data_IF_027147717302
#
_entry.id   IF_027147717302
#
_cell.length_a   1.000
_cell.length_b   1.000
_cell.length_c   1.000
_cell.angle_alpha   90.00
_cell.angle_beta   90.00
_cell.angle_gamma   90.00
#
_symmetry.space_group_name_H-M   'P 1'
#
loop_
_entity.id
_entity.type
_entity.pdbx_description
1 polymer ?
#
# COMPACT_ATOMS: atom_id res chain seq x y z
N UNK A 1 -13.68 -19.43 -18.94
CA UNK A 1 -12.36 -18.56 -18.46
C UNK A 1 -12.68 -18.70 -16.95
N UNK A 2 -11.97 -19.09 -15.70
CA UNK A 2 -12.34 -18.88 -14.23
C UNK A 2 -11.66 -17.99 -14.18
N UNK A 3 -12.61 -17.46 -12.53
CA UNK A 3 -12.42 -16.03 -11.90
C UNK A 3 -10.96 -15.60 -11.99
N UNK A 4 -9.75 -16.71 -11.70
CA UNK A 4 -8.33 -16.87 -11.34
C UNK A 4 -7.86 -15.87 -13.05
N UNK A 5 -8.23 -16.29 -14.06
CA UNK A 5 -7.63 -16.33 -15.39
C UNK A 5 -8.03 -14.88 -15.36
N UNK A 6 -9.55 -14.82 -15.11
CA UNK A 6 -10.07 -13.04 -15.73
C UNK A 6 -9.04 -12.63 -15.13
N UNK A 7 -8.93 -12.82 -13.87
CA UNK A 7 -8.12 -11.20 -12.76
C UNK A 7 -6.79 -11.41 -13.33
N UNK A 8 -6.45 -12.49 -13.60
CA UNK A 8 -4.76 -12.45 -14.27
C UNK A 8 -4.94 -11.34 -15.46
N UNK A 9 -5.70 -11.99 -16.43
CA UNK A 9 -6.21 -11.03 -17.75
C UNK A 9 -6.19 -9.65 -17.22
N UNK A 10 -6.78 -9.52 -16.62
CA UNK A 10 -7.18 -7.92 -16.41
C UNK A 10 -5.59 -7.17 -15.89
N UNK A 11 -5.11 -8.05 -14.46
CA UNK A 11 -3.47 -7.35 -14.58
C UNK A 11 -2.82 -7.32 -15.56
N UNK A 12 -2.95 -8.06 -16.53
CA UNK A 12 -1.85 -8.16 -17.88
C UNK A 12 -2.30 -6.66 -18.66
N UNK A 13 -3.89 -6.37 -18.44
CA UNK A 13 -4.19 -5.63 -19.82
C UNK A 13 -3.79 -4.43 -18.71
N UNK A 14 -3.59 -3.73 -17.69
CA UNK A 14 -3.28 -3.12 -16.49
C UNK A 14 -1.91 -2.53 -16.75
N UNK A 15 -1.26 -3.54 -17.05
CA UNK A 15 0.21 -3.29 -17.56
C UNK A 15 0.50 -2.46 -18.98
N UNK A 16 1.10 -1.18 -19.18
CA UNK A 16 1.48 0.04 -19.62
C UNK A 16 2.90 -0.82 -20.35
N UNK A 17 2.68 -1.73 -21.68
CA UNK A 17 3.81 -2.56 -22.01
C UNK A 17 4.82 -1.96 -22.36
N UNK A 18 4.70 -0.65 -22.92
CA UNK A 18 6.28 -0.17 -23.52
C UNK A 18 7.21 0.24 -22.15
N UNK A 19 6.38 1.00 -21.21
CA UNK A 19 7.19 1.33 -19.80
C UNK A 19 7.03 0.02 -18.53
N UNK A 20 6.85 -0.51 -18.85
CA UNK A 20 6.52 -1.61 -17.69
C UNK A 20 5.57 -1.15 -16.09
N UNK A 21 4.82 0.29 -16.86
CA UNK A 21 4.11 0.83 -15.22
C UNK A 21 2.85 -0.29 -15.68
N UNK A 22 2.12 -0.40 -14.06
CA UNK A 22 0.94 -1.14 -13.66
C UNK A 22 0.07 -0.26 -13.04
N UNK A 23 -1.53 0.28 -14.31
CA UNK A 23 -1.97 1.20 -13.59
C UNK A 23 -2.94 1.07 -12.45
N UNK A 24 -3.45 1.30 -11.64
CA UNK A 24 -4.13 0.75 -10.62
C UNK A 24 -5.65 0.52 -11.06
N UNK A 25 -6.20 1.59 -11.88
CA UNK A 25 -7.39 1.07 -12.97
C UNK A 25 -7.16 1.87 -14.33
N UNK A 26 -8.10 1.41 -15.16
CA UNK A 26 -7.76 1.94 -16.65
C UNK A 26 -9.32 3.01 -16.37
N UNK A 27 -9.91 3.46 -15.36
CA UNK A 27 -10.70 4.73 -14.73
C UNK A 27 -10.28 6.24 -14.75
N UNK A 28 -11.25 6.88 -14.60
CA UNK A 28 -11.23 7.97 -14.19
C UNK A 28 -12.81 8.59 -13.93
N UNK A 29 -12.72 9.15 -12.69
CA UNK A 29 -14.06 9.67 -12.18
C UNK A 29 -15.36 8.79 -12.35
N UNK A 30 -14.63 7.32 -11.86
CA UNK A 30 -15.94 6.53 -11.31
C UNK A 30 -16.45 7.13 -10.03
N UNK A 31 -17.37 7.22 -9.42
CA UNK A 31 -17.99 7.53 -7.95
C UNK A 31 -17.95 6.41 -7.47
N UNK A 32 -17.35 6.36 -6.20
CA UNK A 32 -17.34 5.59 -5.30
C UNK A 32 -18.83 5.42 -4.68
N UNK A 33 -19.80 6.50 -4.66
CA UNK A 33 -21.14 6.40 -4.55
C UNK A 33 -21.41 7.26 -5.53
N UNK A 34 -22.67 7.08 -6.07
CA UNK A 34 -23.59 7.10 -7.26
C UNK A 34 -24.08 9.03 -6.40
N UNK A 35 -23.47 10.10 -7.09
CA UNK A 35 -23.99 11.22 -6.80
C UNK A 35 -22.76 11.85 -6.06
N UNK A 36 -22.01 10.98 -5.38
CA UNK A 36 -21.20 11.70 -4.55
C UNK A 36 -19.81 12.29 -5.74
N UNK A 37 -19.05 13.00 -4.27
CA UNK A 37 -17.79 13.34 -4.61
C UNK A 37 -16.80 12.78 -4.57
N UNK A 38 -16.49 11.76 -4.02
CA UNK A 38 -15.16 10.66 -4.17
C UNK A 38 -14.85 10.05 -6.02
N UNK A 39 -14.91 11.13 -6.51
CA UNK A 39 -14.44 10.84 -8.21
C UNK A 39 -13.31 10.54 -8.29
N UNK A 40 -12.09 9.98 -8.18
CA UNK A 40 -10.54 9.96 -8.48
C UNK A 40 -10.32 9.51 -9.63
N UNK A 41 -8.96 10.01 -10.67
CA UNK A 41 -8.13 9.50 -11.57
C UNK A 41 -7.51 7.73 -11.03
N UNK A 42 -7.96 6.63 -11.76
CA UNK A 42 -6.99 6.17 -11.25
C UNK A 42 -6.04 5.42 -12.17
N UNK A 43 -5.78 6.30 -13.30
CA UNK A 43 -4.83 5.68 -14.90
C UNK A 43 -3.41 6.25 -13.82
N UNK A 44 -3.16 6.12 -12.78
CA UNK A 44 -1.93 6.53 -12.20
C UNK A 44 -1.32 4.82 -11.83
N UNK A 45 0.28 4.89 -11.81
CA UNK A 45 0.74 3.56 -11.70
C UNK A 45 1.29 3.85 -9.70
N UNK A 46 0.72 3.66 -8.51
CA UNK A 46 0.94 3.53 -7.21
C UNK A 46 1.85 2.54 -7.30
N UNK A 47 3.03 3.01 -6.50
CA UNK A 47 3.92 1.79 -5.73
C UNK A 47 3.23 0.90 -5.25
N UNK A 48 2.24 1.22 -4.30
CA UNK A 48 1.60 0.47 -3.56
C UNK A 48 0.74 -0.80 -4.66
N UNK A 49 -0.10 -0.15 -5.47
CA UNK A 49 -1.15 -0.94 -6.32
C UNK A 49 -0.10 -2.16 -7.14
N UNK A 50 0.76 -1.32 -7.46
CA UNK A 50 1.55 -2.17 -8.16
C UNK A 50 2.21 -2.93 -7.83
N UNK A 51 2.91 -3.17 -6.65
CA UNK A 51 3.69 -3.92 -5.34
C UNK A 51 2.23 -5.11 -5.47
N UNK A 52 1.47 -5.20 -4.98
CA UNK A 52 0.73 -5.88 -5.10
C UNK A 52 -0.08 -6.75 -5.93
N UNK A 53 -0.04 -6.05 -7.26
CA UNK A 53 -0.02 -6.78 -8.51
C UNK A 53 0.99 -7.79 -9.20
N UNK A 54 2.13 -7.10 -8.56
CA UNK A 54 3.72 -7.49 -9.26
C UNK A 54 3.44 -9.26 -8.30
N UNK A 55 3.05 -9.41 -6.82
CA UNK A 55 3.13 -10.82 -6.09
C UNK A 55 2.20 -11.30 -6.19
N UNK A 56 0.96 -11.32 -7.30
CA UNK A 56 -0.31 -11.53 -8.03
C UNK A 56 0.64 -12.83 -9.05
N UNK A 57 1.29 -11.73 -10.12
CA UNK A 57 1.57 -12.14 -11.45
C UNK A 57 2.74 -13.22 -11.36
N UNK A 58 3.64 -12.78 -10.50
CA UNK A 58 4.80 -13.73 -9.79
C UNK A 58 4.32 -15.33 -9.44
N UNK A 59 3.48 -15.02 -8.58
CA UNK A 59 2.37 -16.26 -8.03
C UNK A 59 1.73 -16.82 -8.82
N UNK A 60 1.67 -16.71 -10.41
CA UNK A 60 1.17 -17.05 -11.43
C UNK A 60 1.45 -17.58 -12.43
N UNK A 61 3.43 -16.94 -11.98
CA UNK A 61 4.49 -17.70 -13.10
C UNK A 61 4.49 -16.86 -14.23
N UNK A 62 3.52 -15.48 -14.05
CA UNK A 62 3.65 -14.15 -14.91
C UNK A 62 5.37 -13.17 -14.70
N UNK A 63 6.28 -13.80 -15.07
CA UNK A 63 7.80 -12.89 -14.66
C UNK A 63 8.19 -11.79 -15.63
N UNK A 64 7.43 -11.73 -16.74
CA UNK A 64 7.82 -10.78 -17.87
C UNK A 64 7.11 -9.24 -17.30
N UNK A 65 5.67 -9.54 -16.58
CA UNK A 65 5.04 -8.19 -16.10
C UNK A 65 5.83 -7.59 -15.15
N UNK A 66 6.58 -8.76 -14.82
CA UNK A 66 7.13 -8.65 -13.26
C UNK A 66 8.52 -7.76 -13.17
N UNK A 67 9.36 -8.56 -14.36
CA UNK A 67 10.80 -8.06 -14.53
C UNK A 67 10.60 -6.43 -15.37
N UNK A 68 9.55 -6.24 -16.29
CA UNK A 68 8.93 -5.03 -16.97
C UNK A 68 8.88 -3.89 -15.78
N UNK A 69 8.10 -4.11 -14.58
CA UNK A 69 7.61 -3.21 -13.23
C UNK A 69 8.63 -2.91 -12.90
N UNK A 70 10.16 -4.01 -12.99
CA UNK A 70 11.38 -3.93 -11.76
C UNK A 70 11.95 -3.10 -12.54
N UNK A 71 12.22 -2.91 -13.89
CA UNK A 71 12.88 -2.24 -14.70
C UNK A 71 12.13 -0.76 -14.24
N UNK A 72 10.86 -0.41 -14.43
CA UNK A 72 10.48 0.72 -14.11
C UNK A 72 10.28 1.32 -13.10
N UNK A 73 10.45 0.55 -11.90
CA UNK A 73 10.61 0.74 -10.73
C UNK A 73 12.18 1.69 -10.39
N UNK A 74 13.02 0.80 -10.83
CA UNK A 74 14.54 1.08 -11.12
C UNK A 74 15.01 2.54 -11.77
N UNK A 75 13.86 2.87 -12.35
CA UNK A 75 13.96 3.92 -13.23
C UNK A 75 13.39 5.35 -12.25
N UNK A 76 12.62 4.94 -11.73
CA UNK A 76 11.50 5.69 -10.39
C UNK A 76 12.76 5.93 -9.58
N UNK A 77 13.79 5.08 -8.84
CA UNK A 77 14.85 4.85 -7.88
C UNK A 77 16.08 5.76 -8.62
N UNK A 78 16.20 5.70 -9.83
CA UNK A 78 16.56 7.14 -10.00
C UNK A 78 16.21 8.61 -10.44
N UNK A 79 15.25 8.87 -10.35
CA UNK A 79 14.82 9.93 -10.18
C UNK A 79 13.30 9.95 -9.31
N UNK A 80 14.28 10.33 -8.19
CA UNK A 80 13.66 10.96 -7.36
C UNK A 80 13.38 12.67 -7.21
N UNK A 81 12.79 12.76 -6.13
CA UNK A 81 11.85 14.38 -6.33
C UNK A 81 12.97 15.06 -5.13
N UNK A 82 12.90 16.57 -5.79
CA UNK A 82 13.88 17.30 -5.07
C UNK A 82 14.45 16.61 -3.71
N UNK A 83 13.27 16.36 -2.69
CA UNK A 83 13.72 15.75 -1.74
C UNK A 83 14.70 14.15 -1.68
N UNK A 84 14.59 13.84 -2.32
CA UNK A 84 15.31 12.53 -2.31
C UNK A 84 14.65 11.62 -2.12
N UNK A 85 13.57 11.79 -2.46
CA UNK A 85 12.14 10.49 -2.01
C UNK A 85 11.54 10.32 -3.28
N UNK A 86 10.29 8.95 -3.22
CA UNK A 86 10.02 8.41 -4.05
C UNK A 86 8.65 9.17 -4.05
N UNK A 87 7.59 9.80 -4.74
CA UNK A 87 6.46 9.92 -5.04
C UNK A 87 5.31 8.80 -4.68
N UNK A 88 4.27 8.65 -4.18
CA UNK A 88 3.14 7.52 -3.89
C UNK A 88 2.65 7.11 -5.01
N UNK A 89 2.89 8.11 -6.74
CA UNK A 89 2.43 7.53 -7.53
C UNK A 89 2.93 8.47 -8.66
N UNK A 90 2.85 7.90 -9.68
CA UNK A 90 3.43 8.42 -11.37
C UNK A 90 2.52 8.09 -12.36
N UNK A 91 2.73 8.86 -13.59
CA UNK A 91 1.99 8.53 -15.01
C UNK A 91 2.41 7.37 -15.59
N UNK A 92 2.09 6.65 -16.45
CA UNK A 92 2.80 5.21 -17.10
C UNK A 92 4.48 5.44 -17.13
N UNK A 93 4.66 6.69 -17.75
CA UNK A 93 6.23 7.23 -18.53
C UNK A 93 6.50 7.68 -17.62
N UNK A 94 6.51 7.49 -16.10
CA UNK A 94 7.20 7.69 -15.10
C UNK A 94 7.16 9.53 -15.05
N UNK A 95 5.97 9.83 -15.52
CA UNK A 95 5.76 11.76 -15.29
C UNK A 95 5.12 11.74 -13.62
N UNK A 96 5.83 12.75 -13.03
CA UNK A 96 5.70 13.54 -11.45
C UNK A 96 4.78 14.20 -10.86
N UNK A 97 4.47 14.97 -12.74
CA UNK A 97 3.38 16.25 -11.92
C UNK A 97 2.04 15.56 -12.67
N UNK A 98 0.99 15.23 -11.14
CA UNK A 98 -0.06 14.82 -12.10
C UNK A 98 -1.22 15.77 -11.49
N UNK A 99 -1.19 17.17 -11.48
CA UNK A 99 -2.11 18.02 -10.92
C UNK A 99 -3.66 18.18 -11.39
N UNK A 100 -4.13 17.88 -10.19
CA UNK A 100 -5.66 17.70 -9.98
C UNK A 100 -6.24 18.37 -10.52
N UNK A 101 -7.25 18.53 -11.81
CA UNK A 101 -8.38 19.45 -12.02
C UNK A 101 -9.48 19.42 -12.08
N UNK A 102 -10.65 19.48 -12.02
CA UNK A 102 -12.11 19.54 -12.45
C UNK A 102 -12.33 19.94 -13.82
N UNK A 103 -13.38 19.05 -14.67
CA UNK A 103 -13.87 19.57 -15.76
C UNK A 103 -15.39 19.77 -15.74
N UNK A 104 -15.43 20.92 -15.42
CA UNK A 104 -17.06 20.82 -14.55
C UNK A 104 -17.99 21.28 -16.25
N UNK A 105 -17.36 21.24 -17.19
CA UNK A 105 -18.29 21.04 -18.68
C UNK A 105 -19.09 19.65 -18.98
N UNK A 106 -18.55 18.75 -17.69
CA UNK A 106 -19.33 17.29 -17.89
C UNK A 106 -20.12 16.82 -17.01
N UNK A 107 -21.03 16.40 -17.22
CA UNK A 107 -22.34 15.91 -16.20
C UNK A 107 -21.40 15.33 -15.32
N UNK A 108 -20.48 14.00 -15.87
CA UNK A 108 -20.25 12.73 -14.87
C UNK A 108 -21.03 11.51 -14.92
N UNK A 109 -20.50 10.55 -14.44
CA UNK A 109 -21.04 9.09 -14.69
C UNK A 109 -22.45 8.97 -13.36
N UNK A 110 -23.32 8.67 -14.08
CA UNK A 110 -24.56 9.13 -13.49
C UNK A 110 -24.76 10.30 -12.56
N UNK A 111 -24.29 11.61 -13.27
CA UNK A 111 -24.65 12.78 -12.46
C UNK A 111 -23.59 13.08 -11.58
N UNK A 112 -22.75 12.10 -11.15
CA UNK A 112 -21.92 12.32 -10.23
C UNK A 112 -20.85 12.77 -10.57
N UNK A 113 -21.02 14.08 -9.62
CA UNK A 113 -19.65 15.25 -9.70
C UNK A 113 -19.13 15.47 -8.26
N UNK A 114 -17.45 16.16 -8.58
CA UNK A 114 -17.31 16.66 -9.98
C UNK A 114 -16.28 15.41 -10.60
N UNK A 115 -15.94 15.65 -11.94
CA UNK A 115 -15.34 14.90 -12.88
C UNK A 115 -14.22 15.29 -12.58
N UNK A 116 -12.80 14.72 -12.49
CA UNK A 116 -11.44 15.08 -11.87
C UNK A 116 -10.58 14.42 -13.28
N UNK A 117 -9.57 14.82 -13.50
CA UNK A 117 -8.16 14.09 -14.13
C UNK A 117 -7.34 14.71 -13.28
N UNK A 118 -5.81 14.08 -13.20
CA UNK A 118 -5.05 14.01 -12.32
C UNK A 118 -5.32 13.65 -10.81
N UNK A 119 -4.89 13.41 -9.93
CA UNK A 119 -4.90 13.02 -8.45
C UNK A 119 -3.90 13.98 -7.41
N UNK A 120 -4.48 14.30 -6.73
CA UNK A 120 -3.70 15.25 -5.49
C UNK A 120 -2.45 14.38 -4.63
N UNK A 121 -3.05 13.03 -4.73
CA UNK A 121 -2.06 11.99 -3.65
C UNK A 121 -0.72 12.16 -4.08
N UNK A 122 -0.38 12.76 -5.32
CA UNK A 122 1.30 12.79 -5.98
C UNK A 122 2.08 13.80 -5.41
N UNK A 123 1.47 14.78 -4.30
CA UNK A 123 2.29 15.41 -3.66
C UNK A 123 1.95 15.02 -2.05
N UNK A 124 1.34 13.74 -1.83
CA UNK A 124 1.83 13.57 -0.47
C UNK A 124 2.51 12.71 0.08
N UNK A 125 3.10 12.75 1.41
CA UNK A 125 4.17 11.51 2.46
C UNK A 125 3.54 10.68 2.21
N UNK A 126 4.11 9.56 2.10
CA UNK A 126 2.91 8.13 2.17
C UNK A 126 4.42 7.41 2.77
N UNK A 127 4.84 7.50 3.81
CA UNK A 127 5.72 6.22 4.36
C UNK A 127 5.64 4.69 4.24
N UNK A 128 4.50 4.25 4.09
CA UNK A 128 3.83 2.97 3.35
C UNK A 128 4.82 2.29 1.90
N UNK A 129 4.85 2.98 1.45
CA UNK A 129 5.49 3.10 0.07
C UNK A 129 6.65 2.06 -0.45
N UNK A 130 7.56 2.65 0.83
CA UNK A 130 9.02 2.08 1.06
C UNK A 130 8.51 0.79 1.09
N UNK A 131 7.72 0.45 2.10
CA UNK A 131 7.44 -0.98 2.81
C UNK A 131 7.08 -1.72 1.60
N UNK A 132 6.32 -1.30 0.75
CA UNK A 132 5.42 -1.92 -0.50
C UNK A 132 6.35 -2.29 -1.51
N UNK A 133 6.95 -1.14 -1.80
CA UNK A 133 8.32 -1.36 -2.61
C UNK A 133 9.41 -2.10 -2.25
N UNK A 134 9.71 -2.26 -0.93
CA UNK A 134 10.47 -3.10 -0.32
C UNK A 134 9.90 -4.87 -0.37
N UNK A 135 8.84 -4.96 -0.33
CA UNK A 135 8.08 -6.61 -0.52
C UNK A 135 8.10 -6.72 -1.66
N UNK A 136 7.97 -5.71 -2.76
CA UNK A 136 8.22 -6.05 -4.46
C UNK A 136 9.77 -6.55 -4.62
N UNK A 137 10.78 -5.87 -3.88
CA UNK A 137 12.05 -6.07 -4.86
C UNK A 137 12.14 -7.14 -3.45
N UNK A 138 11.61 -7.77 -2.52
CA UNK A 138 12.19 -9.23 -1.59
C UNK A 138 11.42 -10.34 -2.76
N UNK A 139 10.43 -9.93 -2.70
CA UNK A 139 9.66 -11.16 -3.84
C UNK A 139 10.09 -11.63 -5.01
N UNK A 140 10.58 -10.30 -5.75
CA UNK A 140 10.93 -9.88 -6.75
C UNK A 140 12.43 -11.16 -6.53
N UNK A 141 13.50 -10.57 -5.87
CA UNK A 141 15.13 -11.24 -5.77
C UNK A 141 14.49 -12.59 -5.25
N UNK A 142 13.98 -13.45 -5.10
CA UNK A 142 13.22 -15.02 -4.82
C UNK A 142 13.24 -15.63 -5.87
N UNK A 143 12.66 -14.92 -7.18
CA UNK A 143 12.57 -15.60 -8.62
C UNK A 143 13.74 -15.07 -9.28
N UNK A 144 14.38 -13.53 -9.50
CA UNK A 144 15.52 -13.38 -10.47
C UNK A 144 16.17 -12.35 -9.22
N UNK A 145 17.43 -12.67 -9.87
CA UNK A 145 18.71 -11.75 -8.89
C UNK A 145 18.38 -10.69 -9.22
N UNK A 146 18.38 -9.53 -8.23
CA UNK A 146 18.05 -8.14 -8.21
C UNK A 146 19.94 -7.47 -8.47
N UNK A 147 19.73 -6.70 -9.57
CA UNK A 147 21.08 -5.71 -9.65
C UNK A 147 21.73 -4.70 -8.24
N UNK A 148 22.74 -4.84 -8.20
CA UNK A 148 23.87 -4.35 -7.04
C UNK A 148 23.60 -2.63 -7.11
N UNK A 149 23.62 -2.03 -8.37
CA UNK A 149 23.06 -0.94 -8.68
C UNK A 149 21.50 -0.28 -8.23
N UNK A 150 20.62 -1.41 -8.27
CA UNK A 150 19.13 -0.87 -7.56
C UNK A 150 19.04 -1.05 -6.06
N UNK A 151 20.26 -1.52 -5.77
CA UNK A 151 20.27 -1.89 -4.44
C UNK A 151 21.10 -0.94 -3.71
N UNK A 152 22.02 -0.51 -4.37
CA UNK A 152 22.45 1.22 -4.26
C UNK A 152 21.08 1.94 -3.71
N UNK A 153 20.19 2.30 -4.82
CA UNK A 153 19.51 3.79 -4.64
C UNK A 153 18.27 2.80 -3.96
N UNK A 154 17.81 1.71 -3.42
CA UNK A 154 17.54 1.46 -2.40
C UNK A 154 17.89 1.72 -0.71
N UNK A 155 19.25 1.46 -1.04
CA UNK A 155 20.08 1.56 0.59
C UNK A 155 19.59 3.04 0.62
N UNK A 156 20.18 4.24 -0.59
CA UNK A 156 20.02 5.58 -0.51
C UNK A 156 17.91 5.58 0.68
N UNK A 157 17.38 5.04 -0.02
CA UNK A 157 16.05 5.56 0.15
C UNK A 157 15.64 4.73 1.67
N UNK A 158 15.91 3.79 2.04
CA UNK A 158 16.18 3.22 3.57
C UNK A 158 16.66 4.51 4.66
N UNK A 159 18.05 4.75 4.27
CA UNK A 159 18.83 5.80 4.78
C UNK A 159 17.55 6.96 5.08
N UNK A 160 17.09 7.54 4.16
CA UNK A 160 16.28 8.56 4.25
C UNK A 160 14.82 7.84 5.26
N UNK A 161 14.05 6.46 5.25
CA UNK A 161 13.21 6.08 5.63
C UNK A 161 13.81 5.78 7.41
N UNK A 162 15.07 5.55 7.38
CA UNK A 162 15.31 5.39 8.86
C UNK A 162 15.52 6.70 9.55
N UNK A 163 15.01 8.12 9.09
CA UNK A 163 15.52 9.62 9.56
C UNK A 163 14.44 9.95 9.74
N UNK A 164 13.42 9.01 9.03
CA UNK A 164 11.69 10.12 9.17
C UNK A 164 10.75 8.77 9.66
N UNK A 165 10.75 7.67 9.43
CA UNK A 165 9.67 6.76 9.79
C UNK A 165 9.20 7.12 11.00
N UNK A 166 9.16 8.31 11.97
CA UNK A 166 8.52 8.44 13.10
C UNK A 166 7.79 9.69 13.09
N UNK A 167 7.76 10.46 11.30
CA UNK A 167 6.93 11.13 11.10
C UNK A 167 5.33 11.10 10.54
N UNK A 168 4.49 11.98 11.15
CA UNK A 168 3.34 11.80 10.48
C UNK A 168 3.13 11.58 9.26
N UNK A 169 2.32 10.83 8.69
CA UNK A 169 2.09 10.77 7.07
C UNK A 169 0.55 10.45 6.29
N UNK A 170 0.48 10.57 5.42
CA UNK A 170 -1.50 10.41 4.74
C UNK A 170 -1.91 9.25 4.84
N UNK A 171 -1.11 8.31 5.50
CA UNK A 171 -1.31 6.39 4.82
C UNK A 171 -1.71 6.39 3.54
N UNK A 172 -2.47 4.75 3.49
CA UNK A 172 -3.00 3.91 2.70
C UNK A 172 -4.20 4.29 1.89
N UNK A 173 -4.91 5.10 2.60
CA UNK A 173 -6.00 5.46 2.25
C UNK A 173 -6.22 7.08 1.66
N UNK A 174 -4.73 7.80 1.68
CA UNK A 174 -4.56 8.97 1.49
C UNK A 174 -5.57 9.96 1.74
N UNK A 175 -5.95 9.84 3.00
CA UNK A 175 -6.86 10.53 3.45
C UNK A 175 -6.60 12.79 3.61
N UNK A 176 -7.78 13.11 3.21
CA UNK A 176 -7.27 14.78 3.25
C UNK A 176 -7.37 15.06 4.71
N UNK A 177 -7.62 14.11 5.79
CA UNK A 177 -7.86 15.31 7.17
C UNK A 177 -6.38 15.65 7.59
N UNK A 178 -5.12 15.14 6.83
CA UNK A 178 -3.98 15.60 7.18
C UNK A 178 -2.98 14.75 8.02
N UNK A 179 -1.86 14.55 7.74
CA UNK A 179 -0.88 13.47 8.02
C UNK A 179 -1.31 13.08 9.81
N UNK A 180 -1.01 11.71 9.89
CA UNK A 180 -1.30 11.43 11.69
C UNK A 180 0.16 10.17 11.61
N UNK A 181 0.18 9.59 12.81
CA UNK A 181 0.89 8.14 13.25
C UNK A 181 0.38 6.84 12.52
N UNK A 182 0.14 6.84 11.29
CA UNK A 182 -0.97 5.50 10.84
C UNK A 182 -0.19 3.84 10.83
N UNK A 183 -0.93 3.28 11.79
CA UNK A 183 -0.24 2.02 11.86
C UNK A 183 0.31 1.31 11.04
N UNK A 184 -0.57 1.22 9.16
CA UNK A 184 -0.21 0.67 8.54
C UNK A 184 0.62 1.38 8.06
N UNK A 185 1.52 2.28 7.89
CA UNK A 185 2.59 3.22 7.96
C UNK A 185 3.77 2.85 8.54
N UNK A 186 3.52 3.00 10.06
CA UNK A 186 4.35 2.15 10.59
C UNK A 186 4.83 0.77 10.37
N UNK A 187 3.93 0.06 10.31
CA UNK A 187 3.73 -1.46 9.87
C UNK A 187 4.93 -1.64 8.32
N UNK A 188 4.11 -0.89 7.85
CA UNK A 188 5.31 -0.67 6.17
C UNK A 188 6.44 -0.23 6.39
N UNK A 189 7.18 0.67 7.21
CA UNK A 189 8.27 1.25 7.67
C UNK A 189 8.87 0.07 8.44
N UNK A 190 8.78 -0.63 9.15
CA UNK A 190 8.61 -2.39 10.00
C UNK A 190 8.93 -3.31 8.59
N UNK A 191 8.60 -3.49 7.85
CA UNK A 191 8.26 -4.10 6.85
C UNK A 191 9.93 -4.06 5.66
N UNK A 192 10.02 -2.87 5.31
CA UNK A 192 11.03 -2.02 4.44
C UNK A 192 12.38 -2.33 5.09
N UNK A 193 12.58 -2.65 6.25
CA UNK A 193 13.86 -2.89 7.34
C UNK A 193 13.74 -4.50 6.83
N UNK A 194 12.80 -5.05 7.32
CA UNK A 194 12.67 -6.52 7.46
C UNK A 194 12.79 -7.10 6.31
N UNK A 195 12.66 -6.46 5.28
CA UNK A 195 12.61 -7.07 3.57
C UNK A 195 14.72 -6.81 3.34
N UNK A 196 15.27 -5.93 3.79
CA UNK A 196 16.20 -5.20 3.35
C UNK A 196 17.61 -6.22 4.58
N UNK A 197 16.86 -6.15 5.70
CA UNK A 197 18.45 -7.54 6.14
C UNK A 197 17.84 -8.48 5.40
N UNK A 198 17.11 -9.34 5.14
CA UNK A 198 16.85 -10.60 4.74
C UNK A 198 17.42 -10.23 3.27
N UNK A 199 17.24 -9.09 2.23
CA UNK A 199 17.89 -9.42 0.87
C UNK A 199 19.76 -9.58 1.25
N UNK A 200 20.26 -8.30 2.40
CA UNK A 200 21.48 -7.99 2.70
C UNK A 200 22.18 -9.70 2.67
N UNK A 201 21.14 -10.38 3.82
CA UNK A 201 21.95 -11.70 4.66
C UNK A 201 21.79 -12.47 3.44
N UNK A 202 20.76 -12.73 2.63
CA UNK A 202 20.90 -13.88 1.40
C UNK A 202 21.41 -13.60 -0.07
N UNK A 203 22.01 -12.47 0.21
CA UNK A 203 23.15 -11.95 -1.07
C UNK A 203 24.43 -11.13 -0.77
N UNK A 204 24.70 -11.45 0.75
CA UNK A 204 26.28 -11.15 0.88
C UNK A 204 26.39 -9.69 0.57
N UNK A 205 25.41 -9.16 0.32
CA UNK A 205 25.75 -7.02 0.52
C UNK A 205 26.09 -6.45 1.84
N UNK A 206 27.11 -5.18 1.40
CA UNK A 206 27.39 -4.61 2.33
C UNK A 206 26.12 -3.78 2.59
N UNK A 207 25.78 -3.71 3.92
CA UNK A 207 24.66 -2.53 4.31
C UNK A 207 24.65 -2.17 5.97
N UNK A 208 24.04 -1.37 6.54
CA UNK A 208 24.13 -0.91 7.92
C UNK A 208 23.22 -1.31 8.17
N UNK A 209 23.34 -2.91 8.48
CA UNK A 209 22.55 -4.17 8.96
C UNK A 209 21.96 -3.94 10.23
N UNK A 210 23.41 -4.00 11.71
CA UNK A 210 22.86 -3.01 12.82
C UNK A 210 22.00 -2.49 12.82
N UNK A 211 22.33 -0.81 12.38
CA UNK A 211 21.30 0.23 12.22
C UNK A 211 19.62 -0.21 11.98
N UNK A 212 19.29 -0.94 10.79
CA UNK A 212 18.16 -1.63 10.31
C UNK A 212 17.72 -2.50 11.11
N UNK A 213 18.36 -3.50 11.66
CA UNK A 213 18.15 -4.17 12.84
C UNK A 213 17.74 -3.67 14.41
N UNK A 214 17.94 -2.60 14.94
CA UNK A 214 17.88 -1.45 15.85
C UNK A 214 16.30 -0.73 15.43
N UNK A 215 16.60 -0.03 13.91
CA UNK A 215 15.42 0.74 13.71
C UNK A 215 14.14 -0.53 13.84
N UNK A 216 14.13 -1.53 13.09
CA UNK A 216 12.97 -2.09 12.90
C UNK A 216 12.37 -2.83 13.81
N UNK A 217 13.25 -3.20 14.80
CA UNK A 217 13.04 -3.37 16.52
C UNK A 217 12.07 -2.26 17.23
N UNK A 218 12.52 -0.97 16.88
CA UNK A 218 11.94 0.13 17.71
C UNK A 218 11.04 0.22 16.94
N UNK A 219 10.82 0.02 15.63
CA UNK A 219 9.21 0.76 15.02
C UNK A 219 8.32 -0.99 15.50
N UNK A 220 8.78 -1.48 15.80
CA UNK A 220 8.17 -3.14 16.32
C UNK A 220 7.43 -2.62 17.56
N UNK A 221 8.24 -2.77 18.61
CA UNK A 221 8.01 -2.30 19.95
C UNK A 221 7.17 -0.69 19.89
N UNK A 222 7.32 0.19 19.09
CA UNK A 222 6.50 1.26 18.98
C UNK A 222 4.95 1.03 18.64
N UNK A 223 4.47 0.11 18.02
CA UNK A 223 3.66 -0.07 17.40
C UNK A 223 2.76 -1.06 18.15
N UNK A 224 3.56 -1.65 18.92
CA UNK A 224 2.94 -2.48 20.12
C UNK A 224 2.32 -2.02 21.34
N UNK A 225 3.42 -0.99 22.02
CA UNK A 225 2.98 0.09 22.58
C UNK A 225 1.88 1.35 22.34
N UNK A 226 1.77 1.41 21.10
CA UNK A 226 1.39 2.98 20.62
C UNK A 226 -0.05 2.72 19.86
N UNK A 227 -0.12 1.25 18.95
CA UNK A 227 -1.24 1.38 18.44
C UNK A 227 -2.17 0.19 18.91
N UNK A 228 -2.03 -0.59 20.19
CA UNK A 228 -3.08 -1.51 20.78
C UNK A 228 -3.34 -0.72 21.61
N UNK A 229 -4.89 -0.90 21.55
CA UNK A 229 -5.71 -0.32 22.69
C UNK A 229 -5.79 -1.18 23.51
N UNK A 230 -6.05 -0.55 24.65
CA UNK A 230 -6.46 -1.87 25.63
C UNK A 230 -8.14 -1.56 26.28
N UNK A 231 -8.37 -0.58 25.75
CA UNK A 231 -9.97 -0.52 26.46
C UNK A 231 -10.60 -0.72 25.20
N UNK A 232 -10.12 -1.09 23.73
CA UNK A 232 -10.86 -1.55 22.36
C UNK A 232 -10.57 -2.86 22.34
N UNK A 233 -9.50 -3.61 23.04
CA UNK A 233 -8.71 -4.85 22.79
C UNK A 233 -8.81 -4.90 21.23
N UNK A 234 -8.21 -4.04 20.96
CA UNK A 234 -7.87 -4.08 19.21
C UNK A 234 -6.63 -3.15 18.76
N UNK A 235 -6.06 -3.39 17.51
CA UNK A 235 -5.27 -2.17 17.11
C UNK A 235 -5.69 -0.98 16.57
N UNK A 236 -5.46 -0.05 16.55
CA UNK A 236 -6.21 1.23 16.32
C UNK A 236 -5.62 1.64 14.94
N UNK A 237 -6.59 2.11 13.90
CA UNK A 237 -6.22 3.37 12.79
C UNK A 237 -4.49 4.02 12.75
N UNK A 238 -4.73 4.66 13.71
CA UNK A 238 -3.72 5.76 13.90
C UNK A 238 -3.60 5.75 15.43
N UNK A 239 -2.13 6.26 15.75
CA UNK A 239 -2.00 6.40 17.45
C UNK A 239 -2.66 7.35 17.86
N UNK A 240 -3.25 7.33 18.97
CA UNK A 240 -4.02 8.06 19.77
C UNK A 240 -5.31 8.14 19.44
N UNK A 241 -6.09 7.09 18.58
CA UNK A 241 -7.41 7.09 18.34
C UNK A 241 -7.71 5.92 18.91
N UNK A 242 -9.10 5.97 18.68
CA UNK A 242 -10.18 4.38 19.22
C UNK A 242 -10.37 3.86 17.61
N UNK A 243 -9.88 4.45 16.64
CA UNK A 243 -11.03 4.20 15.57
C UNK A 243 -9.92 2.41 14.93
N UNK A 244 -10.94 1.83 14.50
CA UNK A 244 -10.58 0.69 13.83
C UNK A 244 -10.40 1.42 12.26
N UNK A 245 -9.50 0.04 11.90
CA UNK A 245 -9.01 0.14 10.32
C UNK A 245 -8.82 -1.53 9.68
N UNK A 246 -9.18 -1.48 8.40
CA UNK A 246 -9.02 -3.07 8.06
C UNK A 246 -7.94 -2.88 7.54
N UNK A 247 -7.00 -2.22 7.33
CA UNK A 247 -5.40 -2.19 7.26
C UNK A 247 -4.32 -2.92 8.10
N UNK A 248 -5.05 -2.94 9.00
CA UNK A 248 -4.41 -3.97 10.76
C UNK A 248 -4.41 -5.10 10.41
N UNK A 249 -5.42 -5.99 9.03
CA UNK A 249 -5.40 -7.53 8.68
C UNK A 249 -3.87 -7.51 7.76
N UNK A 250 -3.25 -6.45 7.34
CA UNK A 250 -1.81 -6.54 6.96
C UNK A 250 -0.97 -7.13 7.56
N UNK A 251 -0.71 -6.64 9.01
CA UNK A 251 0.11 -7.65 9.87
C UNK A 251 0.16 -8.57 10.14
N UNK A 252 -0.59 -9.51 9.69
CA UNK A 252 -0.52 -10.63 9.47
C UNK A 252 -0.03 -11.62 8.28
N UNK A 253 -0.40 -10.40 7.20
CA UNK A 253 0.07 -11.10 5.76
C UNK A 253 1.26 -10.38 5.57
N UNK A 254 1.93 -9.25 6.28
CA UNK A 254 3.55 -9.20 6.73
C UNK A 254 4.62 -10.05 7.35
N UNK A 255 3.45 -11.10 8.19
CA UNK A 255 4.47 -11.32 9.27
C UNK A 255 4.82 -10.71 10.37
N UNK A 256 4.18 -9.21 10.41
CA UNK A 256 4.52 -8.36 11.65
C UNK A 256 3.78 -9.16 12.65
N UNK A 257 2.79 -10.04 12.79
CA UNK A 257 2.43 -10.39 14.28
C UNK A 257 2.14 -11.80 13.44
N UNK A 258 1.97 -13.15 14.34
CA UNK A 258 1.62 -14.64 13.87
C UNK A 258 0.04 -14.87 13.48
N UNK A 259 0.17 -15.67 13.03
CA UNK A 259 -1.75 -15.57 12.84
C UNK A 259 -2.59 -16.32 13.69
N UNK A 260 -1.98 -16.82 14.89
CA UNK A 260 -2.28 -17.19 16.53
C UNK A 260 -2.46 -16.08 17.47
N UNK A 261 -1.95 -14.75 17.28
CA UNK A 261 -1.62 -13.56 18.29
C UNK A 261 -3.07 -13.67 19.08
N UNK A 262 -3.37 -13.55 20.52
CA UNK A 262 -4.41 -13.44 21.01
C UNK A 262 -4.91 -11.73 20.43
N UNK A 263 -3.65 -11.01 20.12
CA UNK A 263 -4.20 -9.60 20.45
C UNK A 263 -4.84 -9.42 18.71
N UNK A 264 -3.83 -9.52 17.57
CA UNK A 264 -4.67 -9.94 16.18
C UNK A 264 -6.14 -11.02 16.04
N UNK A 265 -6.05 -11.81 16.99
CA UNK A 265 -7.49 -12.52 16.55
C UNK A 265 -8.22 -11.81 17.16
N UNK A 266 -8.29 -10.60 17.70
CA UNK A 266 -8.79 -9.83 19.13
C UNK A 266 -9.81 -8.49 18.06
N UNK A 267 -8.31 -8.21 17.28
CA UNK A 267 -8.49 -7.07 16.33
C UNK A 267 -9.54 -7.86 15.19
N UNK A 268 -9.11 -9.03 14.39
CA UNK A 268 -10.07 -9.41 13.89
C UNK A 268 -11.74 -9.38 13.87
N UNK A 269 -11.77 -10.08 15.02
CA UNK A 269 -12.83 -10.33 15.75
C UNK A 269 -13.83 -8.37 15.66
N UNK A 270 -12.61 -7.40 16.35
CA UNK A 270 -13.97 -6.08 16.16
C UNK A 270 -13.91 -5.56 14.94
N UNK A 271 -12.78 -5.99 13.76
CA UNK A 271 -13.14 -5.73 12.06
C UNK A 271 -14.15 -6.33 11.81
N UNK A 272 -14.63 -7.93 11.89
CA UNK A 272 -15.88 -8.19 12.00
C UNK A 272 -17.57 -7.64 12.48
N UNK A 273 -17.46 -7.26 13.49
CA UNK A 273 -18.40 -6.90 14.20
C UNK A 273 -18.64 -5.11 13.59
N UNK A 274 -17.66 -4.66 13.36
CA UNK A 274 -17.84 -3.03 13.28
C UNK A 274 -17.41 -2.77 11.74
N UNK A 275 -16.68 -3.38 11.02
CA UNK A 275 -16.47 -2.82 9.56
C UNK A 275 -17.63 -4.06 8.32
N UNK A 276 -17.53 -5.17 9.07
CA UNK A 276 -18.81 -5.98 8.21
C UNK A 276 -20.11 -5.39 7.67
N UNK A 277 -20.62 -5.68 6.32
CA UNK A 277 -21.34 -5.29 5.79
C UNK A 277 -22.06 -6.39 5.20
N UNK A 278 -22.86 -7.64 5.36
CA UNK A 278 -22.76 -8.84 5.35
C UNK A 278 -21.46 -9.78 5.12
N UNK A 279 -21.29 -10.11 3.77
CA UNK A 279 -19.54 -10.87 3.11
C UNK A 279 -18.64 -9.73 2.90
N UNK A 280 -18.69 -8.11 2.84
CA UNK A 280 -18.00 -7.38 2.58
C UNK A 280 -17.80 -6.79 3.65
N UNK A 281 -16.59 -6.16 3.20
CA UNK A 281 -15.80 -5.43 4.82
C UNK A 281 -15.59 -3.88 4.08
N UNK A 282 -15.71 -2.94 4.96
CA UNK A 282 -15.80 -1.25 5.23
C UNK A 282 -13.70 -1.48 5.51
N UNK A 283 -13.18 -0.58 4.79
CA UNK A 283 -12.19 0.54 4.90
C UNK A 283 -11.74 0.69 6.60
N UNK A 284 -12.43 1.46 6.96
CA UNK A 284 -12.46 1.83 8.73
C UNK A 284 -14.07 2.53 9.35
N UNK A 285 -13.78 2.80 9.93
CA UNK A 285 -15.38 3.07 11.02
C UNK A 285 -15.84 4.45 10.85
N UNK A 286 -16.99 4.61 10.05
CA UNK A 286 -17.33 6.21 9.68
C UNK A 286 -17.25 7.23 10.59
N UNK A 287 -16.48 8.07 10.49
CA UNK A 287 -15.89 9.42 11.13
C UNK A 287 -14.63 8.97 11.63
N UNK A 288 -13.95 8.46 11.55
CA UNK A 288 -12.56 8.02 11.43
C UNK A 288 -12.05 8.25 10.47
N UNK A 289 -10.83 9.31 10.86
CA UNK A 289 -10.26 10.03 9.70
C UNK A 289 -10.90 10.79 8.92
N UNK A 290 -11.38 11.80 9.00
CA UNK A 290 -12.47 12.85 8.31
C UNK A 290 -11.40 13.33 7.18
N UNK A 291 -12.06 12.93 6.32
CA UNK A 291 -11.39 13.14 4.55
C UNK A 291 -11.17 14.64 4.40
N UNK A 292 -12.78 15.09 5.16
CA UNK A 292 -13.38 16.59 4.73
C UNK A 292 -14.24 16.23 3.69
N UNK A 293 -15.05 14.87 3.15
CA UNK A 293 -15.51 14.54 2.41
C UNK A 293 -16.98 14.74 2.45
N UNK A 294 -18.28 14.86 1.89
CA UNK A 294 -19.57 14.21 2.33
C UNK A 294 -20.03 13.34 1.81
N UNK A 295 -20.43 12.59 2.37
CA UNK A 295 -21.27 11.03 2.53
C UNK A 295 -20.90 9.98 2.45
N UNK A 296 -21.06 8.62 2.08
CA UNK A 296 -21.18 7.75 2.72
C UNK A 296 -19.98 7.01 1.90
N UNK A 297 -19.42 6.17 2.39
CA UNK A 297 -18.16 5.44 1.75
C UNK A 297 -18.95 3.57 1.50
N UNK A 298 -18.53 3.06 0.44
CA UNK A 298 -18.81 1.84 0.61
C UNK A 298 -17.94 1.05 1.07
N UNK A 299 -18.36 -0.38 0.77
CA UNK A 299 -17.60 -1.89 1.17
C UNK A 299 -16.17 -1.69 0.00
N UNK A 300 -14.72 -2.51 0.63
CA UNK A 300 -14.11 -2.57 -0.23
C UNK A 300 -13.97 -4.00 -0.51
N UNK A 301 -13.54 -4.28 -1.34
CA UNK A 301 -13.41 -6.10 -2.23
C UNK A 301 -11.98 -6.55 -1.26
N UNK A 302 -10.97 -5.74 -1.65
CA UNK A 302 -9.94 -5.92 -1.12
C UNK A 302 -9.53 -6.37 0.35
N UNK A 303 -10.27 -5.66 1.40
CA UNK A 303 -10.30 -6.08 2.56
C UNK A 303 -11.08 -7.19 3.37
N UNK A 304 -12.14 -7.62 2.05
CA UNK A 304 -13.25 -8.43 2.46
C UNK A 304 -11.70 -9.66 2.20
N UNK A 305 -11.17 -9.95 0.88
CA UNK A 305 -10.09 -11.23 0.82
C UNK A 305 -9.11 -11.41 2.02
N UNK A 306 -9.02 -10.21 2.15
CA UNK A 306 -8.00 -9.58 3.26
C UNK A 306 -8.76 -10.73 4.75
N UNK A 307 -10.08 -10.20 4.99
CA UNK A 307 -10.66 -11.16 6.01
C UNK A 307 -11.03 -12.18 6.21
N UNK A 308 -10.89 -13.01 4.46
CA UNK A 308 -11.47 -14.16 3.98
C UNK A 308 -10.28 -14.89 4.31
N UNK A 309 -8.54 -14.43 4.46
CA UNK A 309 -7.15 -15.68 4.92
C UNK A 309 -7.65 -15.99 6.19
N UNK A 310 -7.85 -17.27 5.97
CA UNK A 310 -8.07 -18.12 7.26
C UNK A 310 -6.56 -18.63 7.94
N UNK A 311 -6.52 -17.76 9.20
CA UNK A 311 -5.60 -18.00 9.69
C UNK A 311 -4.66 -19.45 9.70
N UNK A 312 -3.89 -19.88 8.89
CA UNK A 312 -3.35 -21.68 9.21
C UNK A 312 -3.28 -21.82 7.75
N UNK A 313 -3.48 -20.93 6.84
CA UNK A 313 -3.46 -21.49 4.99
C UNK A 313 -2.45 -21.37 5.37
N UNK A 314 -1.40 -22.39 4.95
CA UNK A 314 0.30 -22.35 4.86
C UNK A 314 -0.44 -22.44 3.14
N UNK A 315 0.31 -21.71 2.79
CA UNK A 315 0.41 -22.13 0.67
C UNK A 315 1.29 -23.34 1.16
N UNK A 316 1.09 -24.62 0.67
CA UNK A 316 1.85 -25.90 0.36
C UNK A 316 2.63 -25.04 -0.76
N UNK A 317 3.88 -24.58 -1.22
CA UNK A 317 5.36 -24.44 -1.96
C UNK A 317 6.45 -24.50 -1.78
#
# INVERSE_FOLDING_TARGET
MTMVQRSALVLKLLTYAPSGAIVAAATTSLPESIGGERNWDYRYTWIRDASFSLYSLLSLGLTQEAEAFMGWLDERCHQLNDSGTLQPMYGIDGQQKLTEITLDHLEGYRQSRPVRIGNGAYEQTQLDIYGEMMDAIFIFNKYEAISYDLWLNVRRLLDWLADHWQEPDEGIWEIRGGPKHFLHSRMMSWVAFDRAIRITRDRGWPAPTEKWVEIRSQIYEQIMDKAWNEKEQSFVQYYGSDAIDASALLLMITNFTGTREPRMLSTVERIKRQLSAGALVKRYTQGAADDGLEGHEGTFSACQLLAGRRPGARGQT
#
